data_IF_230389201226
#
_entry.id   IF_230389201226
#
_cell.length_a   1.000
_cell.length_b   1.000
_cell.length_c   1.000
_cell.angle_alpha   90.00
_cell.angle_beta   90.00
_cell.angle_gamma   90.00
#
_symmetry.space_group_name_H-M   'P 1'
#
loop_
_entity.id
_entity.type
_entity.pdbx_description
1 polymer ?
#
# COMPACT_ATOMS: atom_id res chain seq x y z
N UNK A 1 -3.24 34.63 15.91
CA UNK A 1 -2.18 35.17 15.11
C UNK A 1 -2.95 36.09 14.14
N UNK A 2 -4.91 36.20 14.30
CA UNK A 2 -5.30 37.42 13.63
C UNK A 2 -5.49 38.32 14.47
N UNK A 3 -5.49 38.86 15.66
CA UNK A 3 -5.46 40.09 16.37
C UNK A 3 -4.04 40.76 15.83
N UNK A 4 -5.02 41.96 14.89
CA UNK A 4 -3.57 42.85 14.52
C UNK A 4 -2.77 43.76 15.42
N UNK A 5 -3.30 43.80 16.63
CA UNK A 5 -2.81 44.32 17.81
C UNK A 5 -2.25 43.59 18.33
N UNK A 6 -1.89 41.67 18.14
CA UNK A 6 -1.03 41.29 19.11
C UNK A 6 0.66 41.82 18.95
N UNK A 7 0.75 42.30 20.06
CA UNK A 7 2.29 43.08 19.45
C UNK A 7 3.37 41.72 20.57
N UNK A 8 3.15 40.89 20.05
CA UNK A 8 3.64 39.42 20.88
C UNK A 8 3.00 38.39 20.33
N UNK A 9 3.20 37.92 18.69
CA UNK A 9 3.01 36.37 17.69
C UNK A 9 3.57 35.00 18.82
N UNK A 10 2.81 34.46 18.90
CA UNK A 10 3.18 33.01 19.33
C UNK A 10 4.19 32.81 18.38
N UNK A 11 5.56 32.01 19.54
CA UNK A 11 6.67 31.38 19.31
C UNK A 11 6.53 30.18 18.41
N UNK A 12 6.87 29.81 17.49
CA UNK A 12 6.88 28.34 16.97
C UNK A 12 8.48 27.92 16.40
N UNK A 13 8.28 26.50 16.27
CA UNK A 13 9.59 26.02 16.28
C UNK A 13 9.34 25.65 14.55
N UNK A 14 10.32 26.50 13.53
CA UNK A 14 10.02 26.11 12.23
C UNK A 14 11.24 24.97 12.00
N UNK A 15 10.17 23.61 11.37
CA UNK A 15 11.49 22.86 10.88
C UNK A 15 11.82 22.53 9.51
N UNK A 16 12.67 22.50 8.85
CA UNK A 16 12.89 22.47 7.35
C UNK A 16 11.95 21.50 6.43
N UNK A 17 11.67 20.50 6.80
CA UNK A 17 10.61 19.04 6.17
C UNK A 17 10.51 18.20 7.63
N UNK A 18 9.64 17.73 7.59
CA UNK A 18 8.50 16.71 8.97
C UNK A 18 9.81 15.56 9.55
N UNK A 19 10.08 14.97 8.34
CA UNK A 19 11.37 13.83 8.85
C UNK A 19 13.02 14.40 9.48
N UNK A 20 12.79 13.88 10.66
CA UNK A 20 13.39 14.22 12.06
C UNK A 20 15.13 13.02 11.67
N UNK A 21 16.10 13.65 11.74
CA UNK A 21 17.19 12.80 12.29
C UNK A 21 17.61 13.04 13.61
N UNK A 22 18.91 12.17 13.83
CA UNK A 22 19.14 11.71 15.48
C UNK A 22 19.38 13.28 15.91
N UNK A 23 20.72 14.15 14.84
CA UNK A 23 20.44 15.38 15.70
C UNK A 23 19.32 16.22 16.32
N UNK A 24 18.16 16.30 15.56
CA UNK A 24 17.09 17.01 15.76
C UNK A 24 16.73 16.43 16.65
N UNK A 25 16.09 15.10 17.30
CA UNK A 25 15.50 14.68 18.22
C UNK A 25 16.82 15.03 19.67
N UNK A 26 17.78 15.27 19.64
CA UNK A 26 18.63 15.28 20.59
C UNK A 26 18.20 17.11 20.47
N UNK A 27 18.22 17.80 20.01
CA UNK A 27 17.95 19.09 19.91
C UNK A 27 16.60 19.58 20.49
N UNK A 28 15.49 18.62 19.86
CA UNK A 28 13.53 18.54 20.82
C UNK A 28 14.40 17.56 21.89
N UNK A 29 15.07 17.28 22.91
CA UNK A 29 15.01 16.20 23.92
C UNK A 29 15.59 17.32 24.75
N UNK A 30 16.22 18.59 24.60
CA UNK A 30 16.93 19.40 25.28
C UNK A 30 16.43 20.77 24.78
N UNK A 31 15.62 21.31 24.71
CA UNK A 31 14.74 22.17 23.65
C UNK A 31 14.61 23.50 24.58
N UNK A 32 14.50 23.14 25.94
CA UNK A 32 13.85 23.79 26.83
C UNK A 32 15.44 24.58 27.42
N UNK A 33 16.72 24.17 27.05
CA UNK A 33 18.21 24.59 27.08
C UNK A 33 18.20 25.62 26.45
N UNK A 34 17.72 25.44 24.79
CA UNK A 34 17.84 26.19 23.70
C UNK A 34 17.10 27.52 23.68
N UNK A 35 15.62 27.58 24.45
CA UNK A 35 14.59 27.94 24.49
C UNK A 35 14.77 28.97 25.59
N UNK A 36 15.41 29.00 26.31
CA UNK A 36 15.32 29.40 27.83
C UNK A 36 14.21 29.41 28.64
N UNK A 37 13.72 27.83 28.62
CA UNK A 37 12.44 27.27 29.05
C UNK A 37 11.11 27.01 28.58
N UNK A 38 11.08 28.52 27.06
CA UNK A 38 10.43 28.71 26.40
C UNK A 38 9.42 27.32 25.88
N UNK A 39 10.14 26.35 25.36
CA UNK A 39 9.90 25.02 24.84
C UNK A 39 10.08 24.13 25.68
N UNK A 40 9.30 23.38 26.12
CA UNK A 40 9.72 21.90 26.75
C UNK A 40 8.96 21.00 26.59
N UNK A 41 9.71 19.01 25.98
CA UNK A 41 9.36 18.44 25.94
C UNK A 41 9.27 17.33 26.85
N UNK A 42 8.49 17.02 26.41
CA UNK A 42 8.22 15.58 27.56
C UNK A 42 8.13 14.40 26.65
N UNK A 43 8.56 13.13 27.08
CA UNK A 43 8.83 11.96 26.17
C UNK A 43 7.60 11.20 26.57
N UNK A 44 6.83 10.12 26.21
CA UNK A 44 5.58 9.74 26.64
C UNK A 44 5.88 7.98 25.75
N UNK A 45 6.63 6.96 26.75
CA UNK A 45 6.90 6.00 26.79
C UNK A 45 5.20 5.06 26.22
N UNK A 46 5.20 4.50 24.67
CA UNK A 46 4.14 3.99 24.28
C UNK A 46 4.18 2.62 24.39
N UNK A 47 5.07 2.28 24.95
CA UNK A 47 4.85 0.41 25.24
C UNK A 47 4.67 -0.01 26.80
N UNK A 48 4.19 -1.03 26.93
CA UNK A 48 3.72 -1.32 28.17
C UNK A 48 4.11 -2.95 28.43
N UNK A 49 4.15 -3.86 29.59
CA UNK A 49 4.71 -4.88 29.73
C UNK A 49 4.00 -5.77 28.98
N UNK A 50 4.15 -6.77 28.24
CA UNK A 50 4.16 -7.59 27.37
C UNK A 50 3.26 -8.78 28.19
N UNK A 51 3.39 -9.11 29.47
CA UNK A 51 2.77 -9.84 30.19
C UNK A 51 1.41 -9.75 29.95
N UNK A 52 0.85 -8.36 30.01
CA UNK A 52 -0.60 -7.58 29.77
C UNK A 52 -1.49 -8.39 28.52
N UNK A 53 -0.72 -9.00 27.59
CA UNK A 53 -1.24 -9.54 26.27
C UNK A 53 -2.11 -8.04 25.67
N UNK A 54 -2.76 -8.68 24.82
CA UNK A 54 -3.49 -7.43 24.20
C UNK A 54 -4.95 -7.10 24.89
N UNK A 55 -5.02 -7.18 25.93
CA UNK A 55 -5.91 -6.49 26.83
C UNK A 55 -5.34 -5.55 27.74
N UNK A 56 -4.22 -5.68 27.92
CA UNK A 56 -3.57 -4.32 28.31
C UNK A 56 -3.40 -2.90 27.62
N UNK A 57 -3.96 -3.31 26.23
CA UNK A 57 -4.19 -1.97 25.44
C UNK A 57 -4.62 -1.08 26.44
N UNK A 58 -5.99 -0.94 26.61
CA UNK A 58 -7.56 -0.10 26.56
C UNK A 58 -6.86 0.97 28.02
N UNK A 59 -6.31 0.34 28.68
CA UNK A 59 -6.09 0.77 30.17
C UNK A 59 -4.50 1.80 29.67
N UNK A 60 -3.29 1.06 29.07
CA UNK A 60 -2.53 1.61 28.48
C UNK A 60 -2.76 2.92 27.98
N UNK A 61 -3.75 3.12 26.61
CA UNK A 61 -3.66 4.56 26.52
C UNK A 61 -4.58 5.14 27.11
N UNK A 62 -5.17 5.23 27.88
CA UNK A 62 -5.90 5.72 28.97
C UNK A 62 -4.84 6.63 29.77
N UNK A 63 -3.92 5.57 30.43
CA UNK A 63 -2.53 6.05 31.23
C UNK A 63 -1.86 7.09 30.49
N UNK A 64 -1.57 6.85 28.66
CA UNK A 64 -0.86 7.63 27.64
C UNK A 64 -1.58 9.07 27.95
N UNK A 65 -3.14 8.82 27.66
CA UNK A 65 -3.71 10.47 27.75
C UNK A 65 -3.91 10.90 29.24
N UNK A 66 -3.40 10.58 29.89
CA UNK A 66 -3.20 11.22 30.99
C UNK A 66 -2.56 11.81 31.26
N UNK A 67 -0.89 10.49 31.55
CA UNK A 67 -0.17 11.70 31.30
C UNK A 67 0.50 12.99 29.90
N UNK A 68 0.17 12.75 29.48
CA UNK A 68 -0.19 13.88 28.02
C UNK A 68 -0.87 14.99 28.83
N UNK A 69 -1.79 14.85 29.33
CA UNK A 69 -2.84 16.37 30.15
C UNK A 69 -2.16 16.67 31.27
N UNK A 70 -1.64 16.15 32.00
CA UNK A 70 -0.53 16.45 33.34
C UNK A 70 0.68 17.63 32.71
N UNK A 71 1.67 16.62 31.68
CA UNK A 71 2.50 17.02 31.00
C UNK A 71 1.94 18.68 30.64
N UNK A 72 0.84 18.76 29.85
CA UNK A 72 0.57 20.00 29.38
C UNK A 72 0.15 21.14 30.69
N UNK A 73 -0.44 20.51 31.62
CA UNK A 73 -0.52 21.40 32.72
C UNK A 73 0.75 21.98 33.37
N UNK A 74 1.42 21.02 33.25
CA UNK A 74 3.41 21.41 33.80
C UNK A 74 3.83 22.29 33.14
N UNK A 75 3.54 22.67 31.66
CA UNK A 75 4.05 23.82 31.05
C UNK A 75 4.78 23.01 30.07
N UNK A 76 4.68 21.65 29.70
CA UNK A 76 5.17 20.84 28.63
C UNK A 76 4.29 21.28 27.25
N UNK A 77 5.26 21.64 25.94
CA UNK A 77 4.63 22.55 25.14
C UNK A 77 4.78 21.39 23.53
N UNK A 78 5.85 20.64 24.08
CA UNK A 78 5.95 19.24 22.70
C UNK A 78 5.94 17.98 23.36
N UNK A 79 5.01 17.05 22.79
CA UNK A 79 5.23 15.37 23.05
C UNK A 79 5.40 14.52 22.28
N UNK A 80 6.74 13.97 22.95
CA UNK A 80 7.17 12.84 22.23
C UNK A 80 6.62 11.63 22.48
N UNK A 81 6.13 10.79 21.75
CA UNK A 81 5.29 9.59 21.39
C UNK A 81 6.54 8.40 21.13
N UNK A 82 7.25 7.73 21.90
CA UNK A 82 8.69 7.05 21.52
C UNK A 82 8.03 5.33 22.03
N UNK A 83 8.48 4.87 21.23
CA UNK A 83 8.85 3.09 21.19
C UNK A 83 9.99 2.77 21.18
N UNK A 84 11.04 3.52 21.54
CA UNK A 84 12.32 3.27 22.26
C UNK A 84 12.41 1.92 23.18
N UNK A 85 11.50 1.68 23.92
CA UNK A 85 11.89 1.11 25.21
C UNK A 85 10.81 -0.62 24.90
N UNK A 86 11.08 -0.57 23.21
CA UNK A 86 10.12 -2.23 23.27
C UNK A 86 11.65 -3.20 23.74
N UNK A 87 11.32 -4.05 24.18
CA UNK A 87 11.41 -5.15 24.14
C UNK A 87 11.46 -6.61 25.07
N UNK A 88 11.67 -7.89 25.18
CA UNK A 88 11.33 -8.66 25.32
C UNK A 88 10.05 -8.65 26.51
N UNK A 89 10.14 -7.97 27.33
CA UNK A 89 9.64 -7.25 28.65
C UNK A 89 8.33 -6.59 28.64
N UNK A 90 8.34 -5.85 27.24
CA UNK A 90 7.47 -4.47 26.71
C UNK A 90 7.11 -4.68 25.21
N UNK A 91 5.78 -4.46 25.04
CA UNK A 91 5.69 -4.42 23.90
C UNK A 91 4.98 -3.43 23.56
N UNK A 92 4.80 -2.89 22.42
CA UNK A 92 4.30 -1.03 22.14
C UNK A 92 3.32 -1.66 21.22
N UNK A 93 2.51 -0.25 21.59
CA UNK A 93 0.61 -0.08 21.00
C UNK A 93 1.35 0.18 19.60
N UNK A 94 0.90 0.14 18.65
CA UNK A 94 1.11 0.33 17.17
C UNK A 94 1.22 2.11 17.25
N UNK A 95 2.26 2.78 16.62
CA UNK A 95 2.59 3.97 16.65
C UNK A 95 0.97 4.76 16.15
N UNK A 96 0.53 4.72 15.18
CA UNK A 96 -0.63 5.19 14.25
C UNK A 96 -1.54 5.22 15.91
N UNK A 97 -2.20 4.13 16.32
CA UNK A 97 -3.41 4.35 17.23
C UNK A 97 -2.72 4.74 18.14
N UNK A 98 -1.74 4.54 19.11
CA UNK A 98 -1.26 5.58 20.34
C UNK A 98 -1.38 7.23 19.77
N UNK A 99 -0.74 7.83 18.58
CA UNK A 99 -0.79 9.09 18.40
C UNK A 99 -1.88 9.41 18.21
N UNK A 100 -3.14 8.60 17.24
CA UNK A 100 -4.64 9.25 16.95
C UNK A 100 -5.36 9.08 18.24
N UNK A 101 -4.95 8.22 19.41
CA UNK A 101 -5.57 8.12 20.57
C UNK A 101 -5.66 9.38 21.30
N UNK A 102 -3.94 9.67 21.08
CA UNK A 102 -3.81 10.90 22.18
C UNK A 102 -4.23 12.41 21.36
N UNK A 103 -3.93 12.11 19.96
CA UNK A 103 -4.47 13.31 19.41
C UNK A 103 -6.03 13.80 19.13
N UNK A 104 -6.83 12.77 19.49
CA UNK A 104 -8.37 12.78 19.52
C UNK A 104 -8.59 13.47 21.43
N UNK A 105 -8.07 12.76 22.21
CA UNK A 105 -8.02 12.81 23.27
C UNK A 105 -7.98 14.29 23.77
N UNK A 106 -6.95 15.13 22.92
CA UNK A 106 -6.47 15.85 23.85
C UNK A 106 -7.43 17.35 22.89
N UNK A 107 -7.79 16.68 22.13
CA UNK A 107 -9.08 17.84 21.27
C UNK A 107 -10.17 17.30 22.13
N UNK A 108 -10.76 16.60 22.49
CA UNK A 108 -12.21 16.30 23.51
C UNK A 108 -11.40 17.79 24.58
N UNK A 109 -10.60 17.66 25.46
CA UNK A 109 -9.81 18.45 26.35
C UNK A 109 -9.73 19.65 25.79
N UNK A 110 -9.70 20.09 24.56
CA UNK A 110 -9.13 21.47 24.34
C UNK A 110 -8.07 21.79 24.29
N UNK A 111 -7.35 20.65 24.55
CA UNK A 111 -5.48 21.04 24.30
C UNK A 111 -4.70 20.68 23.58
N UNK A 112 -5.57 20.27 22.09
CA UNK A 112 -4.88 19.85 21.12
C UNK A 112 -3.68 21.23 20.98
N UNK A 113 -4.11 22.52 20.78
CA UNK A 113 -3.34 23.49 20.62
C UNK A 113 -2.47 24.29 21.64
N UNK A 114 -2.16 23.39 22.45
CA UNK A 114 -0.67 23.92 23.28
C UNK A 114 0.02 23.17 22.96
N UNK A 115 0.43 21.82 22.48
CA UNK A 115 1.53 21.04 22.28
C UNK A 115 1.54 20.54 20.90
N UNK A 116 2.57 20.36 20.31
CA UNK A 116 3.18 19.88 19.71
C UNK A 116 3.04 18.08 19.37
N UNK A 117 2.91 17.41 18.27
CA UNK A 117 3.35 16.12 19.04
C UNK A 117 4.15 15.57 17.74
N UNK A 118 5.62 15.09 18.24
CA UNK A 118 6.25 13.93 17.44
C UNK A 118 6.26 13.15 18.10
N UNK A 119 7.05 12.12 16.71
CA UNK A 119 6.87 10.78 16.82
C UNK A 119 8.20 10.41 16.49
N UNK A 120 8.17 9.29 17.81
CA UNK A 120 9.97 8.76 17.57
C UNK A 120 9.65 7.17 17.63
N UNK A 121 9.96 6.72 16.07
CA UNK A 121 9.51 5.37 16.26
C UNK A 121 10.49 4.06 15.43
N UNK A 122 10.23 2.86 15.38
CA UNK A 122 11.06 1.91 14.62
C UNK A 122 10.40 1.30 13.58
N UNK A 123 8.78 1.61 14.00
CA UNK A 123 7.59 1.00 13.13
C UNK A 123 7.45 1.90 12.15
N UNK A 124 8.52 3.13 11.41
CA UNK A 124 8.06 3.43 10.67
C UNK A 124 9.29 3.84 9.41
N UNK A 125 8.72 3.32 8.31
CA UNK A 125 9.57 2.97 7.37
C UNK A 125 9.23 3.47 5.90
N UNK A 126 8.13 3.50 5.01
CA UNK A 126 8.14 4.33 3.78
C UNK A 126 7.14 5.28 3.71
N UNK A 127 7.05 6.20 3.02
CA UNK A 127 6.60 7.42 3.20
C UNK A 127 4.35 7.67 3.12
N UNK A 128 4.32 6.08 2.68
CA UNK A 128 2.56 6.40 3.49
C UNK A 128 2.65 6.02 4.92
N UNK A 129 3.99 5.63 5.80
CA UNK A 129 3.87 5.64 7.54
C UNK A 129 3.83 6.77 7.96
N UNK A 130 4.68 8.18 7.30
CA UNK A 130 4.90 9.28 7.29
C UNK A 130 3.66 9.69 7.20
N UNK A 131 2.79 9.88 5.73
CA UNK A 131 1.57 10.09 5.83
C UNK A 131 0.71 9.97 6.83
N UNK A 132 0.16 8.84 6.99
CA UNK A 132 -0.82 8.09 7.95
C UNK A 132 -0.46 9.43 9.09
N UNK A 133 0.77 9.34 9.71
CA UNK A 133 1.38 10.01 10.92
C UNK A 133 1.22 11.57 10.90
N UNK A 134 1.39 12.19 10.21
CA UNK A 134 1.30 13.31 9.78
C UNK A 134 -0.97 13.91 9.29
N UNK A 135 -1.23 12.95 8.50
CA UNK A 135 -2.93 13.17 8.84
C UNK A 135 -3.55 12.85 10.08
N UNK A 136 -2.65 12.01 10.97
CA UNK A 136 -3.35 12.01 12.23
C UNK A 136 -2.55 12.60 13.79
N UNK A 137 -2.13 13.81 12.99
CA UNK A 137 -1.62 14.87 14.19
C UNK A 137 -0.01 14.91 14.60
N UNK A 138 0.70 13.92 13.86
CA UNK A 138 2.23 14.47 13.70
C UNK A 138 2.29 15.66 13.20
N UNK A 139 3.43 16.45 14.00
CA UNK A 139 4.37 17.57 13.40
C UNK A 139 5.39 16.99 12.48
N UNK A 140 6.06 16.14 13.12
CA UNK A 140 7.45 15.40 12.68
C UNK A 140 7.77 13.98 13.06
N UNK A 141 8.76 13.16 12.35
CA UNK A 141 8.27 11.70 13.08
C UNK A 141 10.13 11.87 12.95
N UNK A 142 10.98 10.56 13.56
CA UNK A 142 11.73 10.49 13.65
C UNK A 142 11.77 9.29 13.46
N UNK A 143 12.26 8.52 12.25
CA UNK A 143 12.53 7.14 12.25
C UNK A 143 13.67 6.02 12.92
N UNK A 144 13.76 6.10 13.72
CA UNK A 144 14.89 5.90 14.36
C UNK A 144 16.04 4.51 13.78
N UNK A 145 14.99 3.47 13.68
CA UNK A 145 14.90 1.90 13.09
C UNK A 145 15.35 1.97 11.74
N UNK A 146 14.58 2.81 10.91
CA UNK A 146 14.81 3.03 9.16
C UNK A 146 16.33 3.64 9.10
N UNK A 147 16.71 5.01 9.90
CA UNK A 147 17.95 5.58 9.83
C UNK A 147 18.69 4.11 10.13
N UNK A 148 18.87 3.82 11.60
CA UNK A 148 19.94 2.83 11.59
C UNK A 148 20.30 1.65 10.56
N UNK A 149 19.24 1.31 10.18
CA UNK A 149 18.99 -0.33 8.73
C UNK A 149 19.92 0.71 7.74
N UNK A 150 19.36 1.94 7.50
CA UNK A 150 20.08 2.50 5.81
C UNK A 150 21.19 2.97 6.42
N UNK A 151 21.72 3.47 7.71
CA UNK A 151 23.33 3.24 7.74
C UNK A 151 23.89 2.15 7.66
N UNK A 152 23.55 1.34 8.01
CA UNK A 152 24.12 0.18 8.01
C UNK A 152 24.14 -0.65 6.48
N UNK A 153 23.05 0.04 6.05
CA UNK A 153 23.04 -0.70 4.61
C UNK A 153 23.99 -0.12 3.18
N UNK A 154 24.31 1.31 3.92
CA UNK A 154 24.64 2.06 2.98
C UNK A 154 25.99 1.80 2.22
N UNK A 155 26.95 0.67 2.84
CA UNK A 155 28.34 0.66 2.24
C UNK A 155 27.64 -0.48 0.75
N UNK A 156 26.47 -1.20 1.07
CA UNK A 156 25.94 -2.52 0.28
C UNK A 156 25.51 -1.68 -1.02
N UNK A 157 25.47 -0.19 -0.75
CA UNK A 157 24.77 0.66 -2.26
C UNK A 157 26.10 1.61 -2.78
N UNK A 158 27.42 1.42 -2.11
CA UNK A 158 28.57 2.37 -2.58
C UNK A 158 28.34 4.31 -1.97
N UNK A 159 27.81 3.84 -0.92
CA UNK A 159 27.12 5.97 -0.16
C UNK A 159 28.38 5.60 0.97
N UNK A 160 28.01 7.00 1.42
CA UNK A 160 28.35 6.88 2.70
C UNK A 160 27.10 7.05 3.82
N UNK A 161 27.33 6.48 4.71
CA UNK A 161 25.83 6.17 6.02
C UNK A 161 25.07 7.57 5.68
N UNK A 162 25.63 9.13 5.73
CA UNK A 162 25.03 10.36 5.76
C UNK A 162 24.29 10.79 4.14
N UNK A 163 25.35 10.54 3.07
CA UNK A 163 24.37 10.29 1.81
C UNK A 163 23.56 9.50 2.01
N UNK A 164 23.27 8.16 2.17
CA UNK A 164 22.32 7.02 2.28
C UNK A 164 21.08 7.84 3.04
N UNK A 165 21.55 8.71 4.14
CA UNK A 165 20.22 8.94 4.98
C UNK A 165 19.69 10.30 4.59
N UNK A 166 20.45 10.52 3.91
CA UNK A 166 19.99 12.28 3.02
C UNK A 166 19.35 11.79 1.94
N UNK A 167 19.52 10.77 1.28
CA UNK A 167 18.86 9.99 0.25
C UNK A 167 17.23 9.63 0.57
N UNK A 168 17.45 8.51 1.43
CA UNK A 168 16.50 8.77 2.38
C UNK A 168 15.20 9.81 2.63
N UNK A 169 16.10 10.37 3.63
CA UNK A 169 14.69 12.00 3.93
C UNK A 169 14.31 12.60 2.42
N UNK A 170 15.15 12.85 1.83
CA UNK A 170 14.68 13.58 0.50
C UNK A 170 13.88 12.51 -0.72
N UNK A 171 13.81 11.48 -0.11
CA UNK A 171 13.15 10.62 -0.99
C UNK A 171 11.60 10.60 -0.12
N UNK A 172 10.98 10.31 0.90
CA UNK A 172 10.33 10.53 1.73
C UNK A 172 9.51 11.93 1.59
N UNK A 173 10.48 13.27 1.77
CA UNK A 173 10.42 14.39 1.22
C UNK A 173 9.59 14.29 0.03
N UNK A 174 10.10 14.02 -0.63
CA UNK A 174 9.68 13.82 -2.85
C UNK A 174 7.87 13.15 -2.20
N UNK A 175 7.90 12.20 -1.66
CA UNK A 175 6.91 11.38 -1.77
C UNK A 175 5.83 11.68 -0.80
N UNK A 176 5.58 12.73 -0.04
CA UNK A 176 4.79 13.11 0.83
C UNK A 176 4.22 14.09 0.05
N UNK A 177 5.46 15.34 -0.66
CA UNK A 177 4.78 16.41 -1.75
C UNK A 177 4.00 15.51 -2.81
N UNK A 178 4.43 14.49 -3.14
CA UNK A 178 3.64 14.09 -4.09
C UNK A 178 2.28 13.68 -3.48
N UNK A 179 1.93 12.98 -2.42
CA UNK A 179 0.75 12.86 -1.67
C UNK A 179 -0.50 14.33 -1.26
N UNK A 180 0.52 14.97 -0.70
CA UNK A 180 0.05 16.49 -0.74
C UNK A 180 -0.62 16.97 -1.97
N UNK A 181 0.00 16.52 -2.99
CA UNK A 181 0.03 17.64 -4.51
C UNK A 181 -1.52 16.51 -4.93
N UNK A 182 -1.48 15.57 -4.80
CA UNK A 182 -3.00 14.55 -4.96
C UNK A 182 -3.70 14.77 -4.48
N UNK A 183 -3.94 15.20 -3.20
CA UNK A 183 -4.88 15.82 -2.38
C UNK A 183 -5.50 17.15 -2.87
N UNK A 184 -4.65 18.10 -2.89
CA UNK A 184 -4.70 19.56 -3.00
C UNK A 184 -4.37 20.17 -1.99
N UNK A 185 -3.41 20.08 -1.40
CA UNK A 185 -3.31 19.96 0.28
C UNK A 185 -1.45 20.82 -0.04
N UNK A 186 -1.41 22.06 0.11
CA UNK A 186 0.11 23.01 -0.17
C UNK A 186 0.52 22.82 1.48
N UNK A 187 -0.33 22.70 2.47
CA UNK A 187 0.96 22.55 3.86
C UNK A 187 0.66 21.69 4.72
N UNK A 188 1.57 21.24 5.49
CA UNK A 188 1.61 20.35 6.20
C UNK A 188 0.32 20.27 7.50
N UNK A 189 0.05 22.05 7.53
CA UNK A 189 -0.96 22.45 9.03
C UNK A 189 -2.01 22.00 8.40
N UNK A 190 -2.40 22.32 6.78
CA UNK A 190 -3.85 21.80 6.66
C UNK A 190 -3.94 20.61 5.97
N UNK A 191 -2.86 19.59 6.31
CA UNK A 191 -2.42 17.80 5.61
C UNK A 191 -2.76 18.00 6.96
N UNK A 192 -2.94 17.57 8.39
CA UNK A 192 -2.78 17.43 10.04
C UNK A 192 -4.52 17.43 10.13
N UNK A 193 -5.12 16.51 10.14
CA UNK A 193 -6.60 16.24 10.50
C UNK A 193 -7.12 16.32 9.14
N UNK A 194 -7.02 16.56 7.75
CA UNK A 194 -7.58 16.54 6.93
C UNK A 194 -8.87 15.36 6.39
N UNK A 195 -8.73 14.38 7.48
CA UNK A 195 -9.38 13.59 7.03
C UNK A 195 -9.57 13.00 5.52
N UNK A 196 -8.44 12.45 5.20
CA UNK A 196 -7.83 12.39 3.90
C UNK A 196 -8.14 10.61 3.72
N UNK A 197 -8.09 9.84 4.59
CA UNK A 197 -8.02 8.79 4.78
C UNK A 197 -9.08 8.36 4.89
N UNK A 198 -9.48 6.72 4.64
CA UNK A 198 -10.64 5.66 4.56
C UNK A 198 -10.12 4.22 5.52
N UNK A 199 -10.63 3.91 6.32
CA UNK A 199 -10.72 2.65 7.33
C UNK A 199 -10.73 1.72 6.14
N UNK A 200 -10.51 0.48 6.31
CA UNK A 200 -11.18 -0.90 5.51
C UNK A 200 -11.05 -2.20 6.60
N UNK A 201 -11.67 -2.78 6.96
CA UNK A 201 -11.71 -3.74 7.57
C UNK A 201 -11.62 -3.38 9.21
N UNK A 202 -11.75 -2.32 9.76
CA UNK A 202 -11.82 -1.89 11.56
C UNK A 202 -13.25 -1.54 11.39
N UNK A 203 -13.85 -1.84 12.78
CA UNK A 203 -14.86 -1.58 13.59
C UNK A 203 -15.38 -0.34 13.54
N UNK A 204 -16.53 0.31 13.81
CA UNK A 204 -17.22 1.75 13.35
C UNK A 204 -16.51 2.13 15.04
N UNK A 205 -17.06 1.37 15.83
CA UNK A 205 -16.55 1.56 17.52
C UNK A 205 -14.98 1.77 17.51
N UNK A 206 -14.19 1.12 17.05
CA UNK A 206 -12.98 1.25 17.18
C UNK A 206 -12.09 2.63 16.12
N UNK A 207 -13.30 2.70 15.17
CA UNK A 207 -13.05 3.93 14.13
C UNK A 207 -13.06 5.04 14.89
N UNK A 208 -14.63 5.64 15.36
CA UNK A 208 -15.05 6.45 16.02
C UNK A 208 -14.30 7.24 17.47
N UNK A 209 -13.72 5.67 18.10
CA UNK A 209 -12.85 6.42 19.48
C UNK A 209 -11.77 6.65 18.76
N UNK A 210 -11.34 6.04 18.69
CA UNK A 210 -9.34 6.91 17.99
C UNK A 210 -9.58 7.44 16.87
N UNK A 211 -9.96 6.89 15.62
CA UNK A 211 -9.50 7.51 14.23
C UNK A 211 -10.95 8.79 14.56
N UNK A 212 -11.52 9.18 14.99
CA UNK A 212 -12.32 9.88 14.46
C UNK A 212 -12.71 10.74 13.29
N UNK A 213 -14.16 10.71 12.84
CA UNK A 213 -13.95 11.21 11.39
C UNK A 213 -13.53 10.59 10.27
N UNK A 214 -12.87 9.31 10.07
CA UNK A 214 -12.34 8.47 8.89
C UNK A 214 -13.39 7.27 8.33
N UNK A 215 -13.73 8.01 7.44
CA UNK A 215 -14.91 6.95 6.95
C UNK A 215 -14.65 4.94 6.88
N UNK A 216 -15.15 4.70 7.32
CA UNK A 216 -15.05 2.89 7.50
C UNK A 216 -16.43 2.58 6.93
N UNK A 217 -16.28 2.02 5.79
CA UNK A 217 -17.43 1.10 4.99
C UNK A 217 -17.52 -0.33 5.11
N UNK A 218 -16.11 -1.12 5.66
CA UNK A 218 -16.25 -2.50 5.64
C UNK A 218 -15.88 -2.89 7.40
N UNK A 219 -17.00 -3.19 7.70
CA UNK A 219 -16.39 -3.60 9.37
C UNK A 219 -15.50 -4.87 8.99
N UNK A 220 -14.54 -4.93 10.47
CA UNK A 220 -13.87 -6.11 11.10
C UNK A 220 -13.14 -5.99 11.99
N UNK A 221 -11.76 -5.53 12.62
CA UNK A 221 -11.19 -5.74 13.15
C UNK A 221 -11.54 -4.78 14.38
N UNK A 222 -11.19 -4.68 16.04
CA UNK A 222 -11.64 -4.03 16.36
C UNK A 222 -10.25 -3.58 17.58
N UNK A 223 -10.19 -3.35 18.59
CA UNK A 223 -9.05 -2.50 19.23
C UNK A 223 -7.82 -3.95 19.78
N UNK A 224 -8.40 -4.64 20.19
CA UNK A 224 -8.01 -6.10 20.68
C UNK A 224 -7.12 -6.72 19.46
N UNK A 225 -8.17 -6.78 18.55
CA UNK A 225 -7.68 -7.70 17.83
C UNK A 225 -6.74 -7.24 16.68
N UNK A 226 -6.50 -5.84 16.69
CA UNK A 226 -5.14 -4.87 16.21
C UNK A 226 -4.37 -5.17 16.91
N UNK A 227 -4.45 -5.29 18.58
CA UNK A 227 -3.18 -4.88 19.43
C UNK A 227 -2.65 -7.07 19.34
N UNK A 228 -3.68 -7.40 19.21
CA UNK A 228 -2.73 -8.87 19.16
C UNK A 228 -2.17 -9.55 17.78
N UNK A 229 -2.41 -8.92 16.84
CA UNK A 229 -1.71 -8.43 15.70
C UNK A 229 0.23 -8.13 16.30
N UNK A 230 0.38 -7.20 17.04
CA UNK A 230 1.13 -6.69 17.53
C UNK A 230 1.50 -7.55 18.61
N UNK A 231 1.28 -7.92 19.32
CA UNK A 231 1.63 -9.13 20.36
C UNK A 231 2.14 -10.44 19.81
N UNK A 232 1.38 -10.99 18.40
CA UNK A 232 1.99 -12.33 17.79
C UNK A 232 3.72 -11.27 17.49
N UNK A 233 3.68 -10.18 16.67
CA UNK A 233 4.91 -9.91 15.98
C UNK A 233 5.87 -9.69 17.15
N UNK A 234 5.65 -9.49 18.61
CA UNK A 234 6.56 -9.39 19.31
C UNK A 234 6.74 -10.60 19.56
N UNK A 235 5.98 -11.40 20.43
CA UNK A 235 6.21 -12.96 19.98
C UNK A 235 7.54 -13.44 19.58
N UNK A 236 6.93 -13.38 18.03
CA UNK A 236 7.72 -13.83 17.17
C UNK A 236 9.04 -13.53 17.51
N UNK A 237 9.39 -11.92 17.46
CA UNK A 237 10.41 -11.34 17.59
C UNK A 237 11.58 -11.68 18.75
N UNK A 238 10.63 -12.09 20.07
CA UNK A 238 11.56 -11.94 21.14
C UNK A 238 11.16 -13.89 21.61
N UNK A 239 10.75 -14.78 20.29
CA UNK A 239 11.31 -16.28 20.80
C UNK A 239 12.06 -16.65 21.16
N UNK A 240 12.16 -17.38 22.50
CA UNK A 240 13.24 -18.45 22.60
C UNK A 240 14.06 -19.26 22.10
N UNK A 241 13.34 -20.15 20.94
CA UNK A 241 13.86 -20.41 20.00
C UNK A 241 13.77 -19.44 18.65
N UNK A 242 14.86 -19.18 18.59
CA UNK A 242 15.89 -18.63 17.50
C UNK A 242 15.44 -19.69 16.13
N UNK A 243 14.71 -19.81 15.06
CA UNK A 243 15.72 -20.88 13.99
C UNK A 243 16.69 -20.88 13.81
N UNK A 244 16.82 -21.96 13.31
CA UNK A 244 18.89 -22.75 13.30
C UNK A 244 19.80 -22.10 12.48
N UNK A 245 18.39 -21.12 11.31
CA UNK A 245 18.72 -19.96 10.21
C UNK A 245 17.83 -19.05 10.09
N UNK A 246 18.56 -17.90 11.00
CA UNK A 246 17.88 -16.69 11.29
C UNK A 246 17.26 -15.91 9.59
N UNK A 247 16.95 -16.33 8.97
CA UNK A 247 16.42 -16.14 7.49
C UNK A 247 15.69 -14.74 7.47
N UNK A 248 14.83 -13.95 6.57
CA UNK A 248 14.25 -12.75 6.77
C UNK A 248 13.24 -13.83 5.58
N UNK A 249 11.95 -13.53 6.10
CA UNK A 249 11.03 -13.72 4.70
C UNK A 249 10.97 -13.74 3.72
N UNK A 250 10.60 -15.09 2.89
CA UNK A 250 10.75 -14.85 1.55
C UNK A 250 9.91 -13.88 0.86
N UNK A 251 9.24 -13.11 1.55
CA UNK A 251 7.87 -12.17 1.03
C UNK A 251 7.56 -12.48 -0.16
N UNK A 252 7.75 -12.16 -1.26
CA UNK A 252 6.85 -12.24 -2.35
C UNK A 252 5.13 -11.20 -2.95
N UNK A 253 5.04 -10.24 -1.44
CA UNK A 253 3.71 -9.52 -2.20
C UNK A 253 4.06 -9.32 -3.58
N UNK A 254 5.02 -8.62 -4.21
CA UNK A 254 4.66 -8.42 -5.83
C UNK A 254 5.26 -9.44 -6.45
N UNK A 255 6.37 -9.99 -6.10
CA UNK A 255 6.41 -11.02 -7.79
C UNK A 255 6.54 -12.32 -6.51
N UNK A 256 5.57 -13.61 -7.31
CA UNK A 256 6.03 -14.73 -6.68
C UNK A 256 7.70 -15.42 -6.32
N UNK A 257 7.83 -15.72 -5.13
CA UNK A 257 8.71 -16.02 -4.42
C UNK A 257 8.50 -17.74 -3.50
N UNK A 258 9.94 -18.61 -3.83
CA UNK A 258 9.47 -19.72 -3.28
C UNK A 258 9.59 -19.34 -1.94
N UNK A 259 8.19 -20.60 -1.05
CA UNK A 259 8.00 -20.09 0.37
C UNK A 259 7.95 -18.71 0.47
N UNK A 260 7.58 -17.93 0.08
CA UNK A 260 6.62 -16.49 0.46
C UNK A 260 5.40 -16.69 -0.12
N UNK A 261 4.49 -15.51 -0.50
CA UNK A 261 3.34 -14.86 -0.01
C UNK A 261 3.09 -15.56 -1.16
N UNK A 262 1.40 -16.08 -0.86
CA UNK A 262 0.92 -17.07 -1.96
C UNK A 262 0.22 -15.84 -2.87
N UNK A 263 0.43 -16.77 -4.30
CA UNK A 263 -0.06 -16.07 -5.23
C UNK A 263 -1.20 -17.11 -6.06
N UNK A 264 -1.98 -16.87 -6.70
CA UNK A 264 -2.81 -17.13 -7.41
C UNK A 264 -2.57 -17.40 -8.79
N UNK A 265 -1.86 -16.46 -9.65
CA UNK A 265 -0.57 -17.06 -10.79
C UNK A 265 1.04 -17.27 -9.87
N UNK A 266 0.81 -18.82 -10.12
CA UNK A 266 2.11 -19.51 -9.69
C UNK A 266 2.92 -19.44 -10.86
N UNK A 267 4.33 -20.22 -11.04
CA UNK A 267 4.90 -20.49 -11.96
C UNK A 267 4.17 -21.67 -12.80
N UNK A 268 3.88 -23.14 -12.02
CA UNK A 268 2.94 -23.81 -12.48
C UNK A 268 1.77 -23.56 -13.27
N UNK A 269 0.76 -22.81 -12.66
CA UNK A 269 -0.11 -22.04 -13.67
C UNK A 269 -0.01 -21.43 -14.73
N UNK A 270 0.84 -20.56 -14.86
CA UNK A 270 1.70 -20.17 -16.37
C UNK A 270 1.86 -21.35 -17.36
N UNK A 271 2.71 -21.98 -16.12
CA UNK A 271 4.09 -22.86 -17.46
C UNK A 271 2.49 -24.18 -17.74
N UNK A 272 1.96 -24.28 -17.31
CA UNK A 272 0.48 -25.31 -18.36
C UNK A 272 -0.37 -24.58 -18.83
N UNK A 273 -0.79 -22.83 -19.04
CA UNK A 273 -1.30 -22.72 -19.56
C UNK A 273 -0.99 -21.89 -20.93
N UNK A 274 0.48 -21.97 -20.60
CA UNK A 274 1.51 -21.70 -21.76
C UNK A 274 1.77 -22.63 -23.01
N UNK A 275 1.63 -23.93 -22.16
CA UNK A 275 1.71 -24.92 -23.02
C UNK A 275 0.94 -25.63 -23.44
N UNK A 276 -0.37 -26.01 -22.78
CA UNK A 276 -1.61 -25.81 -23.45
C UNK A 276 -2.16 -25.14 -24.54
N UNK A 277 -2.04 -23.99 -24.71
CA UNK A 277 -1.91 -22.97 -25.75
C UNK A 277 -1.02 -23.29 -26.75
N UNK A 278 0.29 -23.53 -26.35
CA UNK A 278 1.16 -24.10 -27.18
C UNK A 278 1.00 -25.18 -28.32
N UNK A 279 1.06 -26.57 -27.54
CA UNK A 279 0.48 -27.17 -27.89
C UNK A 279 -1.09 -27.88 -28.28
N UNK A 280 -1.73 -27.16 -28.28
CA UNK A 280 -2.97 -27.51 -28.80
C UNK A 280 -3.51 -28.56 -27.56
N UNK A 281 -2.98 -28.61 -26.22
CA UNK A 281 -3.48 -29.83 -25.29
C UNK A 281 -4.60 -29.57 -24.38
N UNK A 282 -5.65 -29.55 -24.72
CA UNK A 282 -6.76 -29.79 -24.11
C UNK A 282 -6.46 -30.09 -22.44
N UNK A 283 -5.79 -31.09 -21.82
CA UNK A 283 -5.85 -31.77 -20.94
C UNK A 283 -5.20 -30.67 -20.32
N UNK A 284 -3.87 -30.56 -20.62
CA UNK A 284 -2.81 -29.44 -20.05
C UNK A 284 -3.68 -28.64 -19.97
N UNK A 285 -4.62 -28.18 -20.45
CA UNK A 285 -5.76 -26.80 -20.17
C UNK A 285 -6.53 -27.08 -19.21
N UNK A 286 -7.20 -28.14 -19.38
CA UNK A 286 -8.06 -29.01 -17.83
C UNK A 286 -6.97 -29.20 -16.58
N UNK A 287 -5.79 -29.26 -16.77
CA UNK A 287 -5.26 -29.06 -15.04
C UNK A 287 -5.10 -27.76 -15.01
N UNK A 288 -4.47 -26.78 -15.56
CA UNK A 288 -4.24 -25.75 -15.67
C UNK A 288 -5.57 -24.70 -15.08
N UNK A 289 -6.75 -25.26 -15.39
CA UNK A 289 -8.00 -24.78 -15.25
C UNK A 289 -8.33 -24.99 -13.57
N UNK A 290 -8.42 -26.66 -13.21
CA UNK A 290 -8.27 -26.85 -12.21
C UNK A 290 -7.49 -26.04 -10.67
N UNK A 291 -5.93 -25.81 -11.21
CA UNK A 291 -5.41 -25.42 -10.72
C UNK A 291 -5.80 -23.78 -10.05
N UNK A 292 -6.36 -23.03 -10.96
CA UNK A 292 -6.35 -21.49 -10.82
C UNK A 292 -8.27 -21.70 -10.23
N UNK A 293 -8.97 -22.55 -10.55
CA UNK A 293 -10.32 -22.74 -9.96
C UNK A 293 -10.71 -23.48 -8.22
N UNK A 294 -9.42 -24.60 -8.28
CA UNK A 294 -9.66 -25.03 -6.85
C UNK A 294 -9.09 -24.14 -5.70
N UNK A 295 -10.02 -23.36 -5.15
CA UNK A 295 -9.61 -23.05 -4.52
C UNK A 295 -10.08 -23.22 -2.83
N UNK A 296 -10.10 -24.42 -2.59
CA UNK A 296 -10.30 -24.90 -1.81
C UNK A 296 -10.19 -25.01 -0.12
N UNK A 297 -8.62 -25.07 -0.88
CA UNK A 297 -7.64 -24.83 0.59
C UNK A 297 -7.05 -23.57 0.33
N UNK A 298 -7.19 -22.69 -0.67
CA UNK A 298 -6.06 -21.43 -0.71
C UNK A 298 -7.12 -20.32 -1.28
N UNK A 299 -8.29 -19.44 -0.61
CA UNK A 299 -8.66 -18.60 -0.97
C UNK A 299 -8.00 -17.34 -1.18
N UNK A 300 -8.01 -16.70 -2.89
CA UNK A 300 -7.78 -15.87 -3.24
C UNK A 300 -8.39 -14.82 -3.58
N UNK A 301 -9.92 -15.46 -4.36
CA UNK A 301 -10.49 -14.56 -4.93
C UNK A 301 -12.08 -14.73 -4.33
N UNK A 302 -12.87 -13.55 -4.47
CA UNK A 302 -14.29 -13.77 -3.92
C UNK A 302 -15.07 -14.98 -4.78
N UNK A 303 -14.71 -15.61 -5.65
CA UNK A 303 -14.88 -16.10 -6.55
C UNK A 303 -15.08 -17.25 -5.83
N UNK A 304 -13.68 -17.82 -5.71
CA UNK A 304 -13.33 -18.77 -4.88
C UNK A 304 -14.12 -19.31 -3.39
N UNK A 305 -15.19 -18.20 -2.82
CA UNK A 305 -16.09 -18.75 -1.81
C UNK A 305 -17.99 -18.85 -2.49
N UNK A 306 -17.86 -18.87 -3.54
CA UNK A 306 -18.88 -19.12 -4.52
C UNK A 306 -18.98 -20.51 -4.98
N UNK A 307 -20.45 -20.90 -5.28
CA UNK A 307 -20.87 -22.04 -5.88
C UNK A 307 -21.72 -21.88 -6.80
N UNK A 308 -22.33 -22.67 -8.22
CA UNK A 308 -22.90 -22.54 -8.88
C UNK A 308 -23.89 -23.32 -8.02
N UNK A 309 -25.48 -22.88 -7.72
CA UNK A 309 -26.66 -23.47 -7.23
C UNK A 309 -26.81 -24.41 -8.64
N UNK A 310 -26.29 -25.33 -8.91
CA UNK A 310 -26.58 -26.33 -9.83
C UNK A 310 -27.74 -27.71 -9.69
N UNK A 311 -27.59 -27.49 -8.14
CA UNK A 311 -28.87 -28.50 -7.78
C UNK A 311 -30.06 -27.84 -7.35
N UNK A 312 -30.18 -27.10 -7.43
CA UNK A 312 -31.06 -25.71 -7.17
C UNK A 312 -32.06 -25.77 -8.33
N UNK A 313 -31.28 -25.74 -9.40
CA UNK A 313 -32.12 -25.21 -10.82
C UNK A 313 -32.28 -26.89 -11.61
N UNK A 314 -33.81 -26.79 -12.58
CA UNK A 314 -33.94 -27.55 -13.47
C UNK A 314 -32.83 -27.83 -14.66
N UNK A 315 -32.03 -28.75 -15.35
CA UNK A 315 -32.15 -28.77 -16.28
C UNK A 315 -32.49 -28.30 -17.26
N UNK A 316 -32.18 -27.55 -18.14
CA UNK A 316 -32.76 -27.41 -19.61
C UNK A 316 -32.07 -27.81 -20.81
N UNK A 317 -32.83 -28.02 -21.76
CA UNK A 317 -31.71 -28.99 -23.14
C UNK A 317 -30.91 -28.38 -23.76
N UNK A 318 -29.38 -29.05 -23.85
CA UNK A 318 -28.19 -28.02 -24.44
C UNK A 318 -28.66 -27.12 -25.10
N UNK A 319 -29.37 -27.48 -26.11
CA UNK A 319 -30.16 -26.69 -27.40
C UNK A 319 -30.59 -25.28 -27.08
N UNK A 320 -31.36 -25.37 -26.14
CA UNK A 320 -31.76 -23.98 -25.42
C UNK A 320 -30.65 -23.10 -24.43
N UNK A 321 -29.40 -23.78 -24.41
CA UNK A 321 -27.99 -22.95 -23.93
C UNK A 321 -27.27 -22.25 -24.60
N UNK A 322 -27.25 -20.92 -24.16
CA UNK A 322 -26.50 -20.35 -25.14
C UNK A 322 -25.26 -20.38 -25.80
N UNK A 323 -24.73 -20.75 -26.83
CA UNK A 323 -23.97 -21.02 -27.94
C UNK A 323 -22.29 -20.60 -27.44
N UNK A 324 -21.46 -21.08 -26.69
CA UNK A 324 -19.98 -20.33 -26.31
C UNK A 324 -19.80 -19.15 -27.43
N UNK A 325 -19.80 -19.79 -28.85
CA UNK A 325 -19.57 -18.35 -29.81
C UNK A 325 -20.25 -17.20 -29.67
N UNK A 326 -21.57 -17.27 -29.17
CA UNK A 326 -22.42 -16.22 -28.67
C UNK A 326 -21.70 -15.48 -27.30
N UNK A 327 -21.46 -15.95 -26.71
CA UNK A 327 -20.88 -15.81 -25.52
C UNK A 327 -19.69 -15.03 -25.43
N UNK A 328 -19.13 -15.25 -26.04
CA UNK A 328 -17.45 -15.13 -26.23
C UNK A 328 -17.81 -13.20 -26.79
N UNK A 329 -18.84 -13.49 -27.83
CA UNK A 329 -18.76 -11.81 -28.37
C UNK A 329 -18.51 -10.16 -27.52
N UNK A 330 -19.12 -10.69 -26.11
CA UNK A 330 -19.45 -10.29 -24.92
C UNK A 330 -18.40 -9.88 -24.41
N UNK A 331 -17.10 -10.75 -24.68
CA UNK A 331 -15.71 -10.51 -23.85
C UNK A 331 -14.82 -9.43 -24.96
N UNK A 332 -14.03 -8.54 -23.69
CA UNK A 332 -13.11 -7.58 -24.34
C UNK A 332 -11.70 -8.03 -23.55
N UNK A 333 -10.55 -7.76 -23.83
CA UNK A 333 -9.54 -7.57 -23.45
C UNK A 333 -9.53 -6.52 -22.59
N UNK A 334 -8.61 -6.88 -21.61
CA UNK A 334 -7.79 -5.39 -20.62
C UNK A 334 -7.32 -4.56 -21.38
N UNK A 335 -7.57 -3.08 -21.17
CA UNK A 335 -6.82 -1.78 -21.75
C UNK A 335 -5.30 -1.98 -21.85
N UNK A 336 -4.80 -2.37 -22.83
CA UNK A 336 -2.79 -2.96 -23.06
C UNK A 336 -2.83 -1.99 -24.11
N UNK A 337 -2.02 -0.96 -23.87
CA UNK A 337 -1.70 0.23 -24.99
C UNK A 337 -0.51 -0.12 -25.71
N UNK A 338 -0.04 0.05 -27.03
CA UNK A 338 1.25 -0.34 -27.74
C UNK A 338 2.49 0.36 -27.22
N UNK A 339 2.07 1.84 -26.05
CA UNK A 339 3.19 1.45 -25.11
C UNK A 339 3.81 0.82 -24.22
N UNK A 340 2.88 0.18 -23.44
CA UNK A 340 2.96 -0.76 -22.61
C UNK A 340 3.18 -2.60 -23.02
N UNK A 341 3.21 -2.62 -24.02
CA UNK A 341 3.44 -4.27 -24.56
C UNK A 341 4.07 -3.82 -26.08
N UNK A 342 4.66 -5.08 -26.85
CA UNK A 342 5.26 -5.34 -27.66
C UNK A 342 4.24 -5.31 -28.83
N UNK A 343 4.66 -4.76 -29.81
CA UNK A 343 3.77 -4.65 -31.17
C UNK A 343 3.28 -5.99 -31.69
N UNK A 344 4.26 -7.03 -31.45
CA UNK A 344 3.57 -8.33 -31.57
C UNK A 344 2.23 -8.85 -30.63
N UNK A 345 2.71 -8.32 -29.26
CA UNK A 345 1.90 -9.14 -27.96
C UNK A 345 0.13 -8.18 -28.70
N UNK A 346 0.13 -6.77 -29.28
CA UNK A 346 -1.05 -6.02 -29.02
C UNK A 346 -1.27 -6.69 -30.18
N UNK A 347 -1.42 -7.07 -31.60
CA UNK A 347 -1.11 -7.46 -32.75
C UNK A 347 -1.57 -8.53 -32.62
N UNK A 348 -1.48 -9.79 -31.85
CA UNK A 348 -2.30 -10.82 -31.19
C UNK A 348 -3.06 -11.09 -30.53
N UNK A 349 -3.38 -9.81 -29.68
CA UNK A 349 -4.62 -9.77 -28.86
C UNK A 349 -5.32 -9.41 -29.81
N UNK A 350 -5.47 -8.36 -30.45
CA UNK A 350 -6.33 -7.78 -31.61
C UNK A 350 -6.66 -8.73 -32.77
N UNK A 351 -5.62 -9.67 -32.99
CA UNK A 351 -6.49 -10.77 -34.01
C UNK A 351 -7.18 -11.85 -33.30
N UNK A 352 -6.74 -12.22 -31.55
CA UNK A 352 -7.61 -13.18 -31.23
C UNK A 352 -8.68 -12.82 -31.03
N UNK A 353 -9.15 -11.81 -30.57
CA UNK A 353 -10.47 -11.16 -30.36
C UNK A 353 -11.07 -10.93 -31.25
N UNK A 354 -11.13 -10.22 -32.44
CA UNK A 354 -11.49 -10.25 -34.02
C UNK A 354 -12.06 -12.04 -34.48
N UNK A 355 -11.01 -12.74 -34.40
CA UNK A 355 -11.75 -14.29 -35.00
C UNK A 355 -12.62 -14.78 -33.89
N UNK A 356 -12.60 -14.66 -32.92
CA UNK A 356 -13.76 -14.95 -31.67
C UNK A 356 -14.99 -14.32 -31.81
N UNK A 357 -14.78 -13.03 -32.20
CA UNK A 357 -16.14 -11.79 -32.50
C UNK A 357 -15.99 -10.95 -31.15
N UNK A 358 -15.12 -11.14 -30.47
CA UNK A 358 -14.67 -10.43 -28.81
C UNK A 358 -14.46 -8.94 -29.49
N UNK A 359 -14.03 -8.30 -28.18
CA UNK A 359 -13.33 -6.93 -28.62
C UNK A 359 -12.12 -6.66 -28.10
N UNK A 360 -11.28 -6.40 -28.75
CA UNK A 360 -9.91 -5.54 -28.37
C UNK A 360 -9.79 -4.18 -27.53
N UNK A 361 -9.60 -4.19 -26.35
CA UNK A 361 -9.28 -2.45 -26.14
C UNK A 361 -7.82 -2.40 -26.05
N UNK A 362 -7.41 -1.02 -26.74
CA UNK A 362 -6.18 -0.70 -26.93
C UNK A 362 -5.58 0.90 -26.03
N UNK A 363 -6.84 0.63 -24.98
CA UNK A 363 -6.42 1.79 -23.85
C UNK A 363 -6.50 3.13 -24.68
N UNK A 364 -5.80 4.16 -24.03
CA UNK A 364 -5.55 5.58 -24.08
C UNK A 364 -4.27 5.43 -25.17
N UNK A 365 -3.16 4.32 -25.28
CA UNK A 365 -2.50 4.68 -26.58
C UNK A 365 -2.31 4.28 -27.40
N UNK A 366 -3.67 4.04 -27.60
CA UNK A 366 -4.45 3.45 -29.25
C UNK A 366 -3.65 2.31 -30.38
N UNK A 367 -3.77 1.98 -31.20
CA UNK A 367 -2.79 1.51 -32.26
C UNK A 367 -1.43 1.71 -32.99
N UNK A 368 -0.88 1.01 -33.89
CA UNK A 368 0.40 2.06 -34.74
C UNK A 368 -0.59 2.51 -36.28
N UNK A 369 -0.71 3.28 -36.36
CA UNK A 369 -1.48 3.85 -37.76
C UNK A 369 -1.24 3.41 -38.73
N UNK A 370 -0.11 2.62 -39.15
CA UNK A 370 0.28 1.58 -40.22
C UNK A 370 -0.50 0.68 -40.67
N UNK A 371 -1.78 0.42 -39.25
CA UNK A 371 -2.83 -0.33 -39.41
C UNK A 371 -3.76 0.10 -40.26
N UNK A 372 -4.02 1.97 -40.19
CA UNK A 372 -5.17 2.06 -41.03
C UNK A 372 -5.06 2.96 -42.08
N UNK A 373 -3.66 2.84 -42.60
CA UNK A 373 -3.52 4.55 -43.52
C UNK A 373 -4.09 4.04 -44.74
N UNK A 374 -4.15 2.53 -45.31
CA UNK A 374 -4.86 2.38 -46.28
C UNK A 374 -6.20 2.35 -46.02
N UNK A 375 -7.21 1.86 -45.29
CA UNK A 375 -8.56 1.83 -44.64
C UNK A 375 -9.36 3.24 -44.32
N UNK A 376 -8.73 4.07 -43.93
CA UNK A 376 -8.89 5.18 -43.71
C UNK A 376 -9.60 6.06 -45.38
N UNK A 377 -8.40 5.70 -45.98
CA UNK A 377 -8.60 5.85 -47.98
C UNK A 377 -9.67 5.10 -48.27
N UNK A 378 -9.55 3.33 -48.13
CA UNK A 378 -10.69 2.92 -49.06
C UNK A 378 -11.56 1.98 -48.69
N UNK A 379 -11.98 2.17 -47.20
CA UNK A 379 -13.34 1.59 -46.45
C UNK A 379 -12.95 0.00 -46.59
N UNK A 380 -11.84 -0.37 -47.02
CA UNK A 380 -11.76 -1.77 -46.63
C UNK A 380 -10.27 -2.41 -45.77
N UNK A 381 -10.17 -3.45 -45.06
CA UNK A 381 -9.28 -3.91 -44.51
C UNK A 381 -8.01 -3.97 -45.18
N UNK A 382 -6.75 -3.58 -44.30
CA UNK A 382 -5.38 -3.81 -45.28
C UNK A 382 -5.02 -5.15 -44.59
N UNK A 383 -5.37 -5.68 -44.28
CA UNK A 383 -4.92 -7.14 -43.69
C UNK A 383 -5.91 -8.53 -44.77
N UNK A 384 -4.87 -8.99 -45.69
CA UNK A 384 -5.26 -10.13 -46.38
C UNK A 384 -4.89 -11.47 -46.19
N UNK A 385 -5.47 -12.31 -46.07
CA UNK A 385 -4.97 -13.58 -46.04
C UNK A 385 -3.70 -14.36 -46.33
N UNK A 386 -2.99 -14.65 -45.38
CA UNK A 386 -1.97 -15.15 -45.49
C UNK A 386 -0.61 -14.20 -45.55
N UNK A 387 -0.77 -12.42 -44.98
CA UNK A 387 0.29 -11.75 -44.51
C UNK A 387 0.53 -12.28 -42.76
N UNK A 388 1.64 -11.57 -42.81
CA UNK A 388 2.07 -11.94 -41.35
C UNK A 388 1.62 -10.16 -40.59
N UNK A 389 1.86 -10.64 -39.23
CA UNK A 389 1.84 -9.46 -38.45
C UNK A 389 3.02 -8.62 -39.04
N UNK A 390 4.52 -9.16 -39.36
CA UNK A 390 5.50 -8.49 -39.50
C UNK A 390 5.56 -7.34 -41.16
N UNK A 391 4.90 -8.11 -41.99
CA UNK A 391 4.38 -7.93 -43.26
C UNK A 391 3.35 -6.12 -42.79
N UNK A 392 2.55 -6.07 -42.28
CA UNK A 392 1.63 -5.19 -41.82
C UNK A 392 2.30 -4.05 -41.13
N UNK A 393 2.79 -4.81 -40.07
CA UNK A 393 3.48 -3.69 -39.00
C UNK A 393 4.90 -2.66 -39.60
N UNK A 394 5.45 -3.52 -40.69
CA UNK A 394 6.98 -3.13 -41.26
C UNK A 394 8.26 -2.92 -40.37
N UNK A 395 7.79 -3.99 -39.62
CA UNK A 395 9.57 -4.12 -38.22
C UNK A 395 9.80 -5.13 -38.27
N UNK A 396 11.24 -5.13 -38.65
CA UNK A 396 12.51 -6.10 -38.61
C UNK A 396 12.69 -7.31 -37.48
N UNK A 397 12.02 -6.99 -36.28
CA UNK A 397 11.87 -7.36 -35.04
C UNK A 397 10.53 -8.53 -34.32
N UNK A 398 9.61 -8.74 -35.27
CA UNK A 398 8.70 -9.53 -35.26
C UNK A 398 8.78 -10.91 -35.09
N UNK A 399 9.04 -11.60 -33.90
CA UNK A 399 9.54 -12.91 -33.75
C UNK A 399 8.62 -14.20 -33.73
N UNK A 400 7.27 -13.62 -33.80
CA UNK A 400 6.12 -14.49 -34.00
C UNK A 400 5.40 -14.30 -35.10
N UNK A 401 5.40 -15.42 -35.95
CA UNK A 401 5.05 -15.82 -37.49
C UNK A 401 3.42 -16.27 -37.17
N UNK A 402 2.68 -15.25 -37.28
CA UNK A 402 1.27 -15.34 -37.02
C UNK A 402 0.94 -14.62 -38.54
N UNK A 403 0.36 -16.27 -39.31
CA UNK A 403 -0.79 -15.84 -40.62
C UNK A 403 -1.67 -15.16 -40.46
N UNK A 404 -2.31 -13.92 -40.72
CA UNK A 404 -3.15 -13.17 -40.86
C UNK A 404 -4.58 -13.63 -42.13
N UNK A 405 -5.66 -14.15 -41.21
CA UNK A 405 -7.22 -14.11 -42.00
C UNK A 405 -7.59 -12.98 -42.55
N UNK A 406 -8.23 -12.99 -43.72
CA UNK A 406 -9.04 -11.90 -44.38
C UNK A 406 -10.10 -11.30 -42.87
N UNK A 407 -9.99 -10.00 -42.07
CA UNK A 407 -11.01 -9.48 -41.20
C UNK A 407 -10.17 -9.31 -40.30
N UNK A 408 -9.12 -9.95 -39.88
CA UNK A 408 -7.55 -9.79 -38.98
C UNK A 408 -7.08 -8.57 -38.45
N UNK A 409 -7.89 -7.36 -38.98
CA UNK A 409 -7.90 -6.03 -38.17
C UNK A 409 -7.79 -5.56 -37.49
#
# INVERSE_FOLDING_TARGET
LLDVNNVNPPRRIEIFQPVLVENDMAKLRTIDEHTAGKFRSFEIDITYPAAWGDSGVEAHLASLCAQAVDAIGEGYNILILSDENVSRERVAVPVLLALSALHQHLIREGLRTNTGLIVHSGAVFETHDFALLLGYGAEAVHPYLSLALIRKAAPLAGLSPEDAVSHYVKAVGKGLTKVMAKMGICTVMSYRGARIFEAVGLNSEFVDRYFHGTPSKIEGLGLFDVMREAVKRHDAAYAKRMPIKAQLDSGGQYAWRADGEEHMWTPQAIVKLQRAAREKNYQTYKEYAAIINDQSKRQMTLRGLLRFKTEACTAIPIDEVEPAKDIVRRFATGAMSMGSISAEAHATLAVAMNRIGGKSNTGEGGEDPKRYEAELKAGHSVVKKGMTVADVLGHDRIVADIKLEDGDS
#
